data_IF_079263067181
#
_entry.id   IF_079263067181
#
_cell.length_a   1.000
_cell.length_b   1.000
_cell.length_c   1.000
_cell.angle_alpha   90.00
_cell.angle_beta   90.00
_cell.angle_gamma   90.00
#
_symmetry.space_group_name_H-M   'P 1'
#
loop_
_entity.id
_entity.type
_entity.pdbx_description
1 polymer ?
#
# COMPACT_ATOMS: atom_id res chain seq x y z
N UNK A 1 1.35 -19.67 6.98
CA UNK A 1 0.36 -20.09 5.85
C UNK A 1 -0.09 -19.06 5.04
N UNK A 2 -0.82 -19.29 3.92
CA UNK A 2 -1.14 -17.87 3.05
C UNK A 2 -2.45 -18.30 2.67
N UNK A 3 -3.77 -17.69 2.90
CA UNK A 3 -4.51 -17.81 2.36
C UNK A 3 -5.29 -16.80 1.48
N UNK A 4 -5.94 -17.56 0.23
CA UNK A 4 -6.55 -16.44 -1.12
C UNK A 4 -7.47 -15.89 -0.45
N UNK A 5 -8.47 -14.67 -0.44
CA UNK A 5 -9.49 -14.52 0.05
C UNK A 5 -9.95 -13.57 -1.26
N UNK A 6 -11.22 -13.44 -1.77
CA UNK A 6 -12.20 -13.34 -2.83
C UNK A 6 -11.57 -11.55 -2.98
N UNK A 7 -11.66 -11.32 -4.64
CA UNK A 7 -10.98 -10.15 -4.68
C UNK A 7 -12.62 -9.18 -4.36
N UNK A 8 -12.24 -8.19 -3.39
CA UNK A 8 -13.38 -7.05 -3.48
C UNK A 8 -13.79 -6.55 -4.94
N UNK A 9 -14.75 -5.70 -5.36
CA UNK A 9 -15.32 -4.99 -6.73
C UNK A 9 -14.16 -4.32 -7.32
N UNK A 10 -14.15 -4.20 -8.52
CA UNK A 10 -13.29 -3.42 -9.26
C UNK A 10 -11.61 -3.51 -8.73
N UNK A 11 -11.41 -4.50 -7.66
CA UNK A 11 -9.79 -5.02 -7.83
C UNK A 11 -9.34 -6.05 -8.89
N UNK A 12 -8.98 -5.55 -9.94
CA UNK A 12 -7.91 -6.64 -11.15
C UNK A 12 -7.36 -6.64 -11.38
N UNK A 13 -6.84 -7.70 -12.43
CA UNK A 13 -5.12 -7.85 -12.51
C UNK A 13 -4.57 -8.43 -11.49
N UNK A 14 -4.69 -8.17 -9.78
CA UNK A 14 -4.19 -8.30 -8.91
C UNK A 14 -5.07 -9.27 -8.10
N UNK A 15 -4.40 -10.36 -7.36
CA UNK A 15 -5.03 -11.26 -6.68
C UNK A 15 -4.89 -10.35 -4.81
N UNK A 16 -5.66 -10.97 -3.96
CA UNK A 16 -5.52 -10.15 -2.59
C UNK A 16 -5.83 -11.62 -1.80
N UNK A 17 -4.61 -11.97 -0.62
CA UNK A 17 -4.10 -13.03 -0.24
C UNK A 17 -3.85 -12.04 1.48
N UNK A 18 -4.47 -13.11 2.10
CA UNK A 18 -4.16 -13.37 3.81
C UNK A 18 -3.15 -13.98 4.14
N UNK A 19 -1.85 -13.26 4.55
CA UNK A 19 -0.75 -13.51 5.34
C UNK A 19 -0.58 -13.84 6.55
N UNK A 20 -0.64 -14.91 7.26
CA UNK A 20 0.04 -15.18 8.60
C UNK A 20 1.62 -14.70 8.83
N UNK A 21 2.18 -14.28 7.86
CA UNK A 21 3.54 -14.30 8.35
C UNK A 21 3.33 -13.18 8.29
N UNK A 22 2.59 -11.85 8.27
CA UNK A 22 2.74 -10.67 7.81
C UNK A 22 2.74 -9.72 9.24
N UNK A 23 3.68 -8.99 9.70
CA UNK A 23 3.53 -8.25 10.81
C UNK A 23 2.19 -7.56 11.26
N UNK A 24 1.58 -8.02 12.50
CA UNK A 24 0.35 -7.37 13.03
C UNK A 24 -0.07 -6.38 12.54
N UNK A 25 -1.33 -6.49 11.87
CA UNK A 25 -1.98 -4.80 11.31
C UNK A 25 -1.15 -4.07 10.01
N UNK A 26 -0.26 -4.88 9.66
CA UNK A 26 0.21 -4.70 8.14
C UNK A 26 -0.59 -5.12 6.99
N UNK A 27 -0.09 -4.80 5.96
CA UNK A 27 -0.16 -4.98 4.33
C UNK A 27 0.61 -4.52 3.08
N UNK A 28 0.96 -5.07 2.10
CA UNK A 28 1.63 -4.92 1.44
C UNK A 28 1.27 -5.73 0.09
N UNK A 29 1.17 -4.11 -0.98
CA UNK A 29 1.20 -4.98 -2.21
C UNK A 29 2.54 -5.35 -3.01
N UNK A 30 2.21 -6.48 -3.56
CA UNK A 30 3.48 -6.93 -4.77
C UNK A 30 2.88 -7.16 -5.65
N UNK A 31 3.15 -6.34 -6.66
CA UNK A 31 2.70 -6.68 -8.12
C UNK A 31 3.09 -8.08 -8.67
N UNK A 32 2.43 -8.65 -9.43
CA UNK A 32 2.82 -10.11 -9.96
C UNK A 32 2.54 -11.03 -8.90
N UNK A 33 2.72 -10.92 -7.76
CA UNK A 33 2.43 -11.55 -6.38
C UNK A 33 0.96 -11.54 -6.55
N UNK A 34 0.48 -9.98 -5.53
CA UNK A 34 -0.43 -10.32 -4.35
C UNK A 34 -0.60 -9.15 -3.72
N UNK A 35 -1.76 -8.60 -3.10
CA UNK A 35 -2.22 -7.87 -1.82
C UNK A 35 -1.96 -8.71 -1.08
N UNK A 36 -0.99 -8.27 -0.11
CA UNK A 36 -0.87 -9.32 1.18
C UNK A 36 -1.78 -8.78 2.08
N UNK A 37 -2.40 -9.14 3.15
CA UNK A 37 -3.27 -8.82 4.35
C UNK A 37 -2.60 -9.17 5.49
N UNK A 38 -2.26 -8.63 6.80
CA UNK A 38 -2.14 -9.70 7.81
C UNK A 38 -3.47 -10.04 8.52
N UNK A 39 -3.48 -11.56 8.21
CA UNK A 39 -4.66 -12.08 9.25
C UNK A 39 -5.23 -11.81 10.48
N UNK A 40 -4.70 -10.86 10.97
CA UNK A 40 -4.71 -9.19 12.61
C UNK A 40 -5.61 -8.45 11.82
N UNK A 41 -5.90 -8.58 10.59
CA UNK A 41 -6.66 -6.72 10.42
C UNK A 41 -8.55 -7.22 10.13
N UNK A 42 -8.78 -6.34 11.38
CA UNK A 42 -10.08 -6.68 11.19
C UNK A 42 -11.16 -6.78 10.03
N UNK A 43 -11.96 -7.38 9.60
CA UNK A 43 -13.08 -7.08 8.35
C UNK A 43 -13.37 -5.16 8.40
N UNK A 44 -13.52 -5.60 9.14
CA UNK A 44 -14.26 -3.76 9.05
C UNK A 44 -13.21 -2.57 8.59
N UNK A 45 -12.05 -2.55 8.57
CA UNK A 45 -11.01 -1.98 8.10
C UNK A 45 -10.35 -2.65 6.52
N UNK A 46 -10.61 -3.83 6.38
CA UNK A 46 -9.72 -4.50 5.76
C UNK A 46 -10.19 -3.63 4.13
N UNK A 47 -11.42 -3.80 3.66
CA UNK A 47 -11.72 -2.92 2.29
C UNK A 47 -10.61 -1.86 1.84
N UNK A 48 -10.78 -0.59 3.13
CA UNK A 48 -9.88 0.53 3.21
C UNK A 48 -8.78 0.15 2.81
N UNK A 49 -8.26 -0.84 3.52
CA UNK A 49 -6.41 -1.05 3.22
C UNK A 49 -6.50 -1.70 2.02
N UNK A 50 -7.19 -2.72 1.23
CA UNK A 50 -7.44 -3.46 -0.04
C UNK A 50 -7.37 -2.26 -0.73
N UNK A 51 -8.42 -0.67 -1.27
CA UNK A 51 -8.23 -0.39 -1.94
C UNK A 51 -6.77 0.56 -1.52
N UNK A 52 -6.33 0.91 -0.66
CA UNK A 52 -5.16 1.61 -0.78
C UNK A 52 -3.92 1.29 -0.88
N UNK A 53 -3.72 -0.69 -0.92
CA UNK A 53 -2.63 -1.34 -1.33
C UNK A 53 -2.90 -1.31 -3.07
N UNK A 54 -4.22 -1.78 -3.33
CA UNK A 54 -4.43 -1.04 -4.91
C UNK A 54 -4.12 0.00 -5.38
N UNK A 55 -4.24 1.34 -4.69
CA UNK A 55 -3.18 2.58 -4.99
C UNK A 55 -1.89 1.97 -5.69
N UNK A 56 -1.34 1.71 -4.88
CA UNK A 56 -0.03 1.63 -5.27
C UNK A 56 0.73 0.66 -6.34
N UNK A 57 -0.36 -0.58 -6.51
CA UNK A 57 -0.37 -1.16 -7.63
C UNK A 57 -0.52 -0.43 -8.77
N UNK A 58 -1.72 0.27 -9.35
CA UNK A 58 -2.43 1.61 -9.86
C UNK A 58 -1.43 2.55 -10.31
N UNK A 59 -0.41 3.20 -9.18
CA UNK A 59 0.66 3.43 -9.31
C UNK A 59 1.50 2.58 -10.25
N UNK A 60 1.87 1.25 -9.67
CA UNK A 60 3.15 1.06 -10.68
C UNK A 60 2.69 0.34 -11.99
N UNK A 61 1.26 0.11 -12.44
CA UNK A 61 0.95 0.02 -13.72
C UNK A 61 0.88 1.57 -14.22
N UNK A 62 0.42 2.54 -14.33
CA UNK A 62 0.10 3.80 -15.05
C UNK A 62 0.92 4.94 -14.46
N UNK A 63 1.40 5.03 -13.21
CA UNK A 63 2.21 6.52 -12.85
C UNK A 63 0.75 7.50 -12.64
N UNK A 64 1.24 8.36 -12.68
CA UNK A 64 0.46 9.63 -12.25
C UNK A 64 0.96 10.27 -14.37
N UNK A 65 0.19 10.71 -14.59
CA UNK A 65 0.55 11.27 -16.45
C UNK A 65 1.34 10.49 -16.87
N UNK A 66 1.76 9.19 -16.90
CA UNK A 66 2.58 8.44 -17.31
C UNK A 66 4.05 8.63 -16.86
N UNK A 67 4.47 8.70 -15.90
CA UNK A 67 5.33 8.93 -15.11
C UNK A 67 5.86 7.31 -14.43
N UNK A 68 5.80 6.97 -15.32
CA UNK A 68 6.30 5.13 -14.99
C UNK A 68 7.18 4.76 -14.11
N UNK A 69 7.70 5.48 -12.86
CA UNK A 69 8.95 5.70 -11.62
C UNK A 69 9.57 4.25 -12.05
N UNK A 70 10.55 4.40 -13.02
CA UNK A 70 11.64 3.04 -13.29
C UNK A 70 13.03 4.05 -12.50
N UNK A 71 13.00 3.81 -10.48
CA UNK A 71 14.33 3.01 -10.40
C UNK A 71 15.43 2.40 -10.45
N UNK A 72 16.75 2.55 -11.10
CA UNK A 72 17.08 1.69 -11.76
C UNK A 72 16.88 0.54 -12.94
N UNK A 73 15.66 0.81 -13.44
CA UNK A 73 14.86 0.36 -14.40
C UNK A 73 13.42 -0.92 -13.87
N UNK A 74 13.54 -0.99 -12.74
CA UNK A 74 13.15 -1.50 -11.84
C UNK A 74 11.57 -0.87 -10.89
N UNK A 75 10.55 -0.57 -11.28
CA UNK A 75 9.35 0.26 -9.97
C UNK A 75 9.64 -0.47 -8.83
N UNK A 76 9.82 -2.17 -8.68
CA UNK A 76 9.69 -2.92 -7.76
C UNK A 76 11.07 -2.54 -5.99
N UNK A 77 11.98 -2.39 -7.13
CA UNK A 77 12.84 -1.74 -6.32
C UNK A 77 12.58 -0.36 -5.19
N UNK A 78 11.92 0.68 -6.07
CA UNK A 78 11.67 2.18 -5.55
C UNK A 78 10.97 1.77 -4.31
N UNK A 79 9.75 0.91 -4.72
CA UNK A 79 8.67 0.65 -4.08
C UNK A 79 8.80 -0.26 -2.62
N UNK A 80 9.99 -1.08 -2.59
CA UNK A 80 10.51 -1.55 -1.37
C UNK A 80 11.42 -0.76 -0.56
N UNK A 81 12.47 0.30 -1.44
CA UNK A 81 13.58 1.12 -0.43
C UNK A 81 12.75 1.99 0.16
N UNK A 82 11.71 2.18 -0.63
CA UNK A 82 11.41 4.48 0.36
C UNK A 82 10.06 3.79 1.28
N UNK A 83 9.21 2.53 0.88
CA UNK A 83 8.10 1.87 1.88
C UNK A 83 8.41 0.80 2.63
N UNK A 84 9.12 -0.36 2.48
CA UNK A 84 8.98 -1.59 3.33
C UNK A 84 10.59 -0.81 4.32
N UNK A 85 11.23 -0.02 3.79
CA UNK A 85 12.37 -0.08 4.72
C UNK A 85 12.91 0.68 5.83
N UNK A 86 11.42 1.78 5.73
CA UNK A 86 11.28 2.58 6.63
C UNK A 86 10.26 1.71 7.95
N UNK A 87 9.89 1.09 7.76
CA UNK A 87 8.85 0.33 8.38
C UNK A 87 9.61 -1.06 9.07
N UNK A 88 10.54 -1.04 8.66
CA UNK A 88 11.73 -2.45 8.99
C UNK A 88 12.73 -1.50 10.19
N UNK A 89 13.14 -0.66 9.75
CA UNK A 89 14.34 0.15 9.95
C UNK A 89 13.90 0.85 11.30
N UNK A 90 12.78 1.42 11.39
CA UNK A 90 11.98 2.05 12.21
C UNK A 90 11.91 1.13 13.69
N UNK A 91 11.80 -0.24 13.38
CA UNK A 91 11.88 -0.92 14.47
C UNK A 91 13.07 -1.61 14.98
N UNK A 92 14.24 -0.93 14.15
CA UNK A 92 15.73 -1.41 14.59
C UNK A 92 16.22 -0.80 15.26
N UNK A 93 16.69 -0.37 16.78
CA UNK A 93 17.19 0.17 17.50
C UNK A 93 18.86 0.71 16.49
N UNK A 94 18.90 2.03 16.61
CA UNK A 94 19.72 2.67 16.09
C UNK A 94 19.57 3.33 14.74
N UNK A 95 18.68 2.68 13.78
CA UNK A 95 18.22 3.16 12.18
C UNK A 95 17.15 4.43 12.52
N UNK A 96 16.14 4.27 13.82
CA UNK A 96 15.42 4.82 13.91
C UNK A 96 15.78 6.26 14.16
N UNK A 97 17.38 6.49 14.29
CA UNK A 97 17.54 7.90 14.65
C UNK A 97 17.63 8.74 13.13
N UNK A 98 18.10 8.15 12.34
CA UNK A 98 18.24 8.93 10.81
C UNK A 98 17.14 10.09 10.32
N UNK A 99 17.25 10.68 9.73
CA UNK A 99 16.16 12.20 9.98
C UNK A 99 14.80 11.99 8.20
N UNK A 100 15.72 10.96 7.67
CA UNK A 100 14.96 10.42 6.12
C UNK A 100 13.79 9.36 7.08
N UNK A 101 13.81 8.66 8.01
CA UNK A 101 13.14 7.81 8.39
C UNK A 101 12.22 8.20 9.92
N UNK A 102 12.72 10.11 9.97
CA UNK A 102 11.75 10.42 11.13
C UNK A 102 10.12 10.75 10.20
N UNK A 103 9.12 10.87 10.97
CA UNK A 103 7.62 11.36 9.93
C UNK A 103 6.56 9.95 10.33
N UNK A 104 5.76 10.67 9.79
CA UNK A 104 4.43 9.94 9.82
C UNK A 104 4.17 9.38 8.30
N UNK A 105 4.85 7.98 8.30
CA UNK A 105 4.54 7.01 7.11
C UNK A 105 3.26 7.75 6.07
N UNK A 106 2.05 7.87 6.96
CA UNK A 106 0.94 8.36 6.37
C UNK A 106 1.09 9.69 5.36
N UNK A 107 2.06 10.62 5.46
CA UNK A 107 1.94 11.89 5.01
C UNK A 107 3.37 11.67 3.25
N UNK A 108 3.83 10.30 3.46
CA UNK A 108 5.28 10.40 2.55
C UNK A 108 4.28 10.25 1.16
N UNK A 109 4.99 11.26 0.19
CA UNK A 109 4.50 11.44 -1.11
C UNK A 109 3.63 10.25 -1.87
N UNK A 110 4.25 9.09 -2.01
CA UNK A 110 4.33 7.96 -2.15
C UNK A 110 2.38 7.58 -2.17
N UNK A 111 2.43 7.78 -0.50
CA UNK A 111 1.28 7.09 0.22
C UNK A 111 0.09 8.38 0.04
N UNK A 112 0.43 9.38 -0.03
CA UNK A 112 -0.91 10.11 -0.93
C UNK A 112 -0.95 9.91 -2.24
N UNK A 113 -0.29 9.93 -2.70
CA UNK A 113 -0.09 9.19 -4.50
C UNK A 113 -0.76 8.31 -4.31
N UNK A 114 -0.57 7.03 -3.91
CA UNK A 114 -1.55 6.02 -3.85
C UNK A 114 -3.22 6.16 -3.18
N UNK A 115 -3.16 6.82 -2.15
CA UNK A 115 -4.43 7.54 -1.57
C UNK A 115 -5.28 8.21 -2.84
N UNK A 116 -5.24 9.20 -3.54
CA UNK A 116 -5.27 10.11 -4.65
C UNK A 116 -5.63 8.68 -5.78
N UNK A 117 -4.79 8.01 -6.15
CA UNK A 117 -5.14 6.62 -7.27
C UNK A 117 -6.21 6.25 -7.01
N UNK A 118 -6.21 5.75 -5.99
CA UNK A 118 -7.07 4.72 -5.25
C UNK A 118 -8.92 5.58 -5.37
N UNK A 119 -8.69 6.84 -4.76
CA UNK A 119 -9.72 7.71 -5.05
C UNK A 119 -10.38 7.75 -5.83
N UNK A 120 -9.24 8.51 -6.99
CA UNK A 120 -9.98 8.43 -8.03
C UNK A 120 -10.39 7.25 -9.54
N UNK A 121 -9.60 5.57 -8.77
CA UNK A 121 -10.07 4.52 -9.09
C UNK A 121 -11.55 4.00 -8.96
N UNK A 122 -11.83 3.85 -7.43
CA UNK A 122 -13.24 3.80 -7.01
C UNK A 122 -14.00 4.73 -7.07
N UNK A 123 -13.90 5.32 -6.82
CA UNK A 123 -14.75 7.11 -6.76
C UNK A 123 -16.29 6.60 -6.16
N UNK A 124 -17.20 6.49 -6.79
CA UNK A 124 -18.40 5.98 -5.93
C UNK A 124 -18.45 4.38 -4.85
N UNK A 125 -17.28 3.77 -4.98
CA UNK A 125 -17.05 2.22 -4.05
C UNK A 125 -15.75 2.41 -3.96
N UNK A 126 -15.63 3.51 -3.07
CA UNK A 126 -14.35 3.55 -2.37
C UNK A 126 -15.08 3.33 -0.66
N UNK A 127 -14.40 3.19 -0.44
CA UNK A 127 -14.92 2.54 1.75
C UNK A 127 -15.41 4.31 2.31
N UNK A 128 -16.28 3.74 3.17
CA UNK A 128 -16.62 4.52 3.41
C UNK A 128 -15.84 5.54 4.61
N UNK A 129 -15.02 4.35 5.29
CA UNK A 129 -13.60 5.26 6.11
C UNK A 129 -12.07 5.37 5.68
N UNK A 130 -12.14 5.51 4.17
CA UNK A 130 -11.05 5.66 3.14
C UNK A 130 -10.58 6.72 3.54
N UNK A 131 -11.00 7.68 3.40
CA UNK A 131 -10.31 9.02 3.44
C UNK A 131 -9.88 9.49 5.02
N UNK A 132 -10.42 8.95 6.18
CA UNK A 132 -10.20 9.07 7.25
C UNK A 132 -8.74 8.45 7.74
N UNK A 133 -8.48 7.16 6.79
CA UNK A 133 -7.43 6.30 7.58
C UNK A 133 -6.53 7.03 6.03
N UNK A 134 -6.14 7.15 5.01
CA UNK A 134 -6.12 7.12 3.98
C UNK A 134 -5.83 8.66 3.02
N UNK A 135 -5.17 9.79 3.95
CA UNK A 135 -5.87 11.11 3.38
C UNK A 135 -5.21 11.53 2.28
N UNK A 136 -5.71 11.67 1.25
CA UNK A 136 -5.20 12.52 -0.13
C UNK A 136 -4.32 13.72 -0.65
N UNK A 137 -4.30 14.38 0.35
CA UNK A 137 -3.66 15.53 1.23
C UNK A 137 -3.86 16.67 -0.16
N UNK A 138 -5.44 17.61 -0.19
CA UNK A 138 -5.29 18.54 -0.75
C UNK A 138 -4.58 19.66 -0.42
#
# INVERSE_FOLDING_TARGET
>A
MLKRIPNPSKVKGIKVVESFVLAKGSAICLPGFGILISSSIPESIRLEIIQHEYGHYLDYLFGIEGDRKKFLGSAFLGFYLKIGLPSLLNLIPGFNRLPWFKGSHRVFWTEIRANRLAHTYFQNDLAEGFSRRFPTQD
#
